data_IF_493723258642
#
_entry.id   IF_493723258642
#
_cell.length_a   1.000
_cell.length_b   1.000
_cell.length_c   1.000
_cell.angle_alpha   90.00
_cell.angle_beta   90.00
_cell.angle_gamma   90.00
#
_symmetry.space_group_name_H-M   'P 1'
#
loop_
_entity.id
_entity.type
_entity.pdbx_description
1 polymer ?
#
# COMPACT_ATOMS: atom_id res chain seq x y z
N UNK A 1 5.46 -8.42 12.83
CA UNK A 1 6.63 -9.26 12.83
C UNK A 1 7.55 -8.73 11.64
N UNK A 2 8.60 -8.52 10.94
CA UNK A 2 9.34 -7.87 10.33
C UNK A 2 9.20 -8.85 8.91
N UNK A 3 8.87 -8.12 7.91
CA UNK A 3 8.59 -9.37 6.84
C UNK A 3 10.06 -9.42 6.46
N UNK A 4 10.20 -11.14 6.27
CA UNK A 4 11.83 -11.70 5.74
C UNK A 4 12.23 -10.98 4.77
N UNK A 5 13.54 -10.30 5.39
CA UNK A 5 14.60 -10.37 4.18
C UNK A 5 14.60 -10.99 2.97
N UNK A 6 14.68 -12.49 2.91
CA UNK A 6 14.49 -12.67 2.03
C UNK A 6 13.40 -12.59 0.63
N UNK A 7 12.10 -12.65 0.81
CA UNK A 7 10.98 -11.82 0.50
C UNK A 7 11.41 -10.41 0.19
N UNK A 8 11.96 -9.45 1.07
CA UNK A 8 12.40 -7.91 0.68
C UNK A 8 13.19 -8.44 -0.27
N UNK A 9 14.45 -9.25 -0.55
CA UNK A 9 15.12 -8.76 -1.90
C UNK A 9 14.20 -9.64 -3.01
N UNK A 10 13.20 -10.66 -3.04
CA UNK A 10 12.73 -11.03 -4.16
C UNK A 10 12.00 -9.94 -4.55
N UNK A 11 11.11 -9.03 -4.03
CA UNK A 11 10.09 -8.38 -4.33
C UNK A 11 10.97 -6.90 -5.04
N UNK A 12 11.78 -6.89 -4.35
CA UNK A 12 12.88 -6.06 -5.13
C UNK A 12 13.37 -6.39 -6.45
N UNK A 13 13.78 -7.34 -6.23
CA UNK A 13 14.46 -8.30 -8.44
C UNK A 13 13.28 -7.92 -8.71
N UNK A 14 12.17 -8.54 -8.35
CA UNK A 14 10.86 -8.07 -9.55
C UNK A 14 10.77 -7.50 -10.22
N UNK A 15 10.17 -6.51 -9.52
CA UNK A 15 10.88 -4.38 -9.87
C UNK A 15 11.33 -3.95 -10.16
N UNK A 16 12.62 -4.86 -10.84
CA UNK A 16 13.45 -4.04 -11.63
C UNK A 16 13.43 -4.85 -12.83
N UNK A 17 12.53 -6.19 -13.34
CA UNK A 17 12.30 -6.52 -13.99
C UNK A 17 11.55 -5.98 -15.58
N UNK A 18 12.27 -6.00 -16.67
CA UNK A 18 11.34 -4.85 -17.68
C UNK A 18 10.22 -4.89 -17.77
N UNK A 19 9.47 -6.28 -17.13
CA UNK A 19 8.02 -6.45 -17.23
C UNK A 19 6.83 -6.02 -16.05
N UNK A 20 7.44 -5.41 -15.25
CA UNK A 20 6.83 -4.63 -14.25
C UNK A 20 6.30 -3.54 -14.20
N UNK A 21 4.77 -3.70 -14.50
CA UNK A 21 3.85 -2.92 -15.11
C UNK A 21 3.08 -2.05 -13.06
N UNK A 22 2.47 -1.25 -13.04
CA UNK A 22 1.95 -0.53 -12.19
C UNK A 22 0.48 -1.61 -11.43
N UNK A 23 0.00 -2.24 -12.40
CA UNK A 23 -0.72 -3.47 -12.52
C UNK A 23 -0.11 -4.30 -11.61
N UNK A 24 1.15 -4.87 -11.42
CA UNK A 24 1.19 -5.87 -10.77
C UNK A 24 1.91 -4.88 -9.14
N UNK A 25 2.26 -3.83 -9.22
CA UNK A 25 2.58 -3.41 -8.10
C UNK A 25 0.81 -3.11 -7.02
N UNK A 26 0.12 -3.12 -7.76
CA UNK A 26 -1.28 -2.80 -7.27
C UNK A 26 -1.85 -4.23 -6.60
N UNK A 27 -1.51 -5.30 -7.30
CA UNK A 27 -1.91 -6.61 -7.22
C UNK A 27 -1.26 -6.85 -5.75
N UNK A 28 0.02 -6.75 -6.08
CA UNK A 28 1.18 -7.23 -4.93
C UNK A 28 0.52 -6.76 -3.64
N UNK A 29 0.36 -5.28 -3.29
CA UNK A 29 0.32 -4.38 -2.76
C UNK A 29 -1.28 -4.85 -1.62
N UNK A 30 -2.27 -5.03 -3.08
CA UNK A 30 -3.65 -5.52 -2.71
C UNK A 30 -3.22 -6.90 -1.56
N UNK A 31 -2.18 -8.13 -2.12
CA UNK A 31 -2.44 -9.11 -1.36
C UNK A 31 -1.73 -9.23 -0.05
N UNK A 32 -0.48 -7.84 -0.38
CA UNK A 32 -0.25 -7.73 1.16
C UNK A 32 -0.58 -6.52 2.19
N UNK A 33 -1.70 -5.94 1.81
CA UNK A 33 -2.47 -5.18 2.26
C UNK A 33 -3.31 -5.59 3.59
N UNK A 34 -3.66 -6.34 3.68
CA UNK A 34 -4.15 -7.08 5.22
C UNK A 34 -3.22 -7.40 6.35
N UNK A 35 -1.93 -7.85 5.59
CA UNK A 35 -0.73 -8.08 6.51
C UNK A 35 -0.07 -6.46 6.94
N UNK A 36 -0.20 -6.01 6.21
CA UNK A 36 0.28 -4.45 6.57
C UNK A 36 -0.60 -3.28 7.42
N UNK A 37 -2.01 -3.25 6.97
CA UNK A 37 -2.86 -2.36 7.95
C UNK A 37 -3.61 -3.14 9.01
N UNK A 38 -3.21 -4.40 8.45
CA UNK A 38 -4.31 -5.51 9.91
C UNK A 38 -5.78 -5.18 9.18
N UNK A 39 -5.99 -6.42 10.06
CA UNK A 39 -7.64 -7.15 9.83
C UNK A 39 -8.54 -6.02 9.65
N UNK A 40 -8.82 -5.23 10.39
CA UNK A 40 -9.59 -3.85 10.25
C UNK A 40 -9.62 -2.97 9.71
N UNK A 41 -8.37 -2.53 9.53
CA UNK A 41 -8.31 -1.43 8.15
C UNK A 41 -8.41 -2.15 7.24
N UNK A 42 -7.78 -3.39 6.48
CA UNK A 42 -8.07 -3.86 5.37
C UNK A 42 -9.24 -4.26 4.57
N UNK A 43 -10.25 -4.80 6.24
CA UNK A 43 -11.66 -4.98 5.79
C UNK A 43 -12.24 -3.53 5.28
N UNK A 44 -11.98 -2.40 5.79
CA UNK A 44 -12.63 -1.40 5.65
C UNK A 44 -12.09 -0.46 4.69
N UNK A 45 -10.91 -0.44 4.29
CA UNK A 45 -10.15 0.09 3.46
C UNK A 45 -9.46 -0.65 2.09
N UNK A 46 -9.30 -0.18 0.50
CA UNK A 46 -8.68 -0.92 -0.37
C UNK A 46 -8.14 0.10 -1.30
N UNK A 47 -7.00 -0.44 -1.62
CA UNK A 47 -5.98 -0.11 -2.40
C UNK A 47 -6.75 -0.27 -3.89
N UNK A 48 -6.75 0.77 -4.64
CA UNK A 48 -7.78 0.63 -5.93
C UNK A 48 -6.37 1.43 -7.13
N UNK A 49 -5.19 1.57 -6.26
CA UNK A 49 -4.30 2.40 -7.50
C UNK A 49 -3.60 2.16 -7.26
N UNK A 50 -2.25 2.11 -7.78
CA UNK A 50 -0.18 2.46 -7.52
C UNK A 50 0.05 2.98 -9.01
N UNK A 51 0.24 4.53 -8.67
CA UNK A 51 1.25 5.58 -9.54
C UNK A 51 2.27 5.74 -9.57
N UNK A 52 3.16 5.00 -9.54
CA UNK A 52 4.37 5.21 -9.77
C UNK A 52 4.73 5.22 -7.76
N UNK A 53 5.08 6.41 -7.27
CA UNK A 53 5.33 6.58 -5.69
C UNK A 53 3.94 6.99 -5.32
N UNK A 54 2.95 7.34 -5.37
CA UNK A 54 1.65 7.27 -4.95
C UNK A 54 1.06 6.13 -5.04
N UNK A 55 0.54 5.77 -3.78
CA UNK A 55 -0.90 4.49 -3.62
C UNK A 55 -2.19 5.47 -3.59
N UNK A 56 -3.35 5.06 -4.60
CA UNK A 56 -4.54 5.48 -4.07
C UNK A 56 -5.42 4.74 -3.41
N UNK A 57 -5.82 5.17 -1.94
CA UNK A 57 -6.59 3.87 -1.23
C UNK A 57 -8.05 4.31 -1.10
N UNK A 58 -8.95 3.42 -1.61
CA UNK A 58 -10.79 3.90 -1.26
C UNK A 58 -10.90 3.71 0.21
N UNK A 59 -11.32 4.95 0.60
CA UNK A 59 -12.21 4.70 1.96
C UNK A 59 -13.57 4.53 1.77
N UNK A 60 -14.22 4.63 2.76
CA UNK A 60 -16.07 4.37 2.72
C UNK A 60 -16.45 5.22 2.92
N UNK A 61 -15.81 6.08 3.74
CA UNK A 61 -16.21 8.16 3.95
C UNK A 61 -15.40 8.75 4.44
N UNK A 62 -15.60 10.07 4.34
CA UNK A 62 -14.79 11.54 4.92
C UNK A 62 -14.27 11.12 6.27
N UNK A 63 -14.95 10.24 7.47
CA UNK A 63 -14.39 10.67 8.53
C UNK A 63 -13.42 9.90 8.58
N UNK A 64 -13.59 8.40 7.61
CA UNK A 64 -12.13 7.40 7.42
C UNK A 64 -11.14 8.08 7.19
N UNK A 65 -11.58 9.25 5.89
CA UNK A 65 -10.57 9.72 5.56
C UNK A 65 -9.79 10.82 6.57
N UNK A 66 -10.72 11.58 7.38
CA UNK A 66 -9.79 12.28 8.44
C UNK A 66 -9.27 11.41 9.57
N UNK A 67 -9.52 10.53 9.94
CA UNK A 67 -8.75 9.47 10.72
C UNK A 67 -7.73 8.67 9.79
N UNK A 68 -7.60 8.49 8.82
CA UNK A 68 -6.19 7.80 7.96
C UNK A 68 -5.38 9.24 7.83
N UNK A 69 -5.94 10.13 7.63
CA UNK A 69 -4.75 11.44 7.19
C UNK A 69 -3.90 11.62 8.46
N UNK A 70 -4.82 11.55 9.92
CA UNK A 70 -3.79 11.53 10.99
C UNK A 70 -2.75 10.27 11.29
N UNK A 71 -2.95 9.27 10.98
CA UNK A 71 -2.25 7.83 11.04
C UNK A 71 -1.40 7.59 9.33
N UNK A 72 -1.80 8.88 8.55
CA UNK A 72 -1.01 8.84 7.50
C UNK A 72 0.35 8.17 7.33
N UNK A 73 0.97 9.04 8.25
CA UNK A 73 2.92 8.77 8.62
C UNK A 73 2.99 7.40 8.63
N UNK A 74 2.44 6.70 9.99
CA UNK A 74 2.24 5.60 10.01
C UNK A 74 2.10 4.18 9.06
N UNK A 75 1.01 4.91 8.49
CA UNK A 75 0.60 3.43 7.73
C UNK A 75 1.28 3.85 6.07
N UNK A 76 2.24 5.25 5.87
CA UNK A 76 3.54 4.90 5.12
C UNK A 76 4.39 4.16 5.24
N UNK A 77 4.59 4.42 6.62
CA UNK A 77 5.91 3.39 7.17
C UNK A 77 5.52 2.41 6.89
N UNK A 78 4.43 1.69 7.47
CA UNK A 78 3.83 0.21 7.32
C UNK A 78 3.71 -0.19 5.76
N UNK A 79 3.33 0.62 4.94
CA UNK A 79 3.77 0.30 3.68
C UNK A 79 5.23 0.30 3.10
N UNK A 80 5.74 0.90 3.50
CA UNK A 80 7.56 1.21 3.16
C UNK A 80 7.81 -0.33 3.59
N UNK A 81 7.28 -0.92 4.93
CA UNK A 81 8.37 -1.51 5.58
C UNK A 81 8.73 -3.00 4.90
N UNK A 82 7.78 -3.91 3.74
CA UNK A 82 8.39 -5.11 2.85
C UNK A 82 9.66 -4.43 1.80
N UNK A 83 9.58 -3.45 1.76
CA UNK A 83 10.47 -2.59 0.44
C UNK A 83 11.83 -2.55 1.45
N UNK A 84 13.02 -2.88 0.68
CA UNK A 84 14.16 -2.38 1.09
C UNK A 84 14.23 -1.16 0.94
N UNK A 85 13.84 -0.36 0.18
CA UNK A 85 13.78 0.88 -0.50
C UNK A 85 12.70 1.68 -0.39
N UNK A 86 12.05 2.64 0.81
CA UNK A 86 10.55 3.21 0.70
C UNK A 86 10.04 3.92 -0.48
N UNK A 87 9.56 3.31 -1.34
CA UNK A 87 9.29 4.35 -2.72
C UNK A 87 7.78 4.47 -2.64
N UNK A 88 7.14 4.28 -1.89
CA UNK A 88 5.63 4.66 -1.69
C UNK A 88 5.88 6.15 -0.83
N UNK A 89 5.93 7.40 -1.66
CA UNK A 89 6.14 8.86 -1.11
C UNK A 89 4.68 9.23 -0.52
N UNK A 90 3.33 9.00 -1.20
CA UNK A 90 2.30 9.76 -0.58
C UNK A 90 1.47 8.51 -1.53
N UNK A 91 0.34 9.13 -0.21
CA UNK A 91 -1.17 7.97 -0.10
C UNK A 91 -2.10 9.06 -0.22
N UNK A 92 -3.11 8.90 -1.52
CA UNK A 92 -4.34 9.87 -1.72
C UNK A 92 -5.29 9.02 -1.14
N UNK A 93 -5.75 9.61 -0.45
CA UNK A 93 -7.29 8.75 -0.47
C UNK A 93 -8.11 9.21 -1.07
N UNK A 94 -9.07 8.07 -1.42
CA UNK A 94 -10.63 8.85 -2.44
C UNK A 94 -11.85 8.12 -1.89
N UNK A 95 -13.09 8.19 -1.94
CA UNK A 95 -13.96 7.92 -1.12
C UNK A 95 -15.13 7.89 -2.63
N UNK A 96 -14.79 7.02 -3.30
CA UNK A 96 -16.11 6.29 -4.71
C UNK A 96 -16.70 5.77 -3.96
N UNK A 97 -17.90 6.16 -3.74
CA UNK A 97 -19.53 5.74 -3.70
C UNK A 97 -19.42 5.09 -4.86
N UNK A 98 -19.48 3.77 -5.48
CA UNK A 98 -20.17 2.84 -6.27
C UNK A 98 -21.36 2.45 -5.51
#
# INVERSE_FOLDING_TARGET
>A
MPFDPVVRRLIASFRNSSQWDSQLDLELLQKLWPALAGSKLANAVTIVAVQGSRVVVNVPDQIWRKQLMKMKAELLARMNEPWPVPWIKEIVFTYENQ
#
